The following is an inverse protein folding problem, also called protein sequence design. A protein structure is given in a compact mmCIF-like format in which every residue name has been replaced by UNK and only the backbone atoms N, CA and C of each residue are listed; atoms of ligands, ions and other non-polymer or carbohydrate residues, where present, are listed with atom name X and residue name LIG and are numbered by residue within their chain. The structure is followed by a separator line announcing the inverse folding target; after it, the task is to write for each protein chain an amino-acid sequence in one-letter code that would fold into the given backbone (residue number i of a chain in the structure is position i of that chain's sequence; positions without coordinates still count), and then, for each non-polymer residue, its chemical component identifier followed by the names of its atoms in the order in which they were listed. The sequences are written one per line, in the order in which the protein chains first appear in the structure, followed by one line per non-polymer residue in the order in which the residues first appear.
data_IF_968680229607
#
_entry.id   IF_968680229607
#
_cell.length_a   1.000
_cell.length_b   1.000
_cell.length_c   1.000
_cell.angle_alpha   90.00
_cell.angle_beta   90.00
_cell.angle_gamma   90.00
#
_symmetry.space_group_name_H-M   'P 1'
#
loop_
_entity.id
_entity.type
_entity.pdbx_description
1 polymer ?
#
# COMPACT_ATOMS: atom_id res chain seq x y z
N UNK A 1 -5.12 -13.01 -12.67
CA UNK A 1 -5.74 -11.42 -12.35
C UNK A 1 -6.20 -11.50 -10.88
N UNK A 2 -6.34 -12.80 -10.36
CA UNK A 2 -7.07 -12.12 -8.70
C UNK A 2 -6.46 -11.76 -7.84
N UNK A 3 -4.91 -11.77 -7.86
CA UNK A 3 -4.22 -11.22 -6.71
C UNK A 3 -4.18 -9.91 -6.39
N UNK A 4 -4.23 -8.77 -7.26
CA UNK A 4 -4.18 -7.56 -7.44
C UNK A 4 -5.55 -6.35 -6.91
N UNK A 5 -6.65 -7.37 -7.15
CA UNK A 5 -7.57 -6.83 -6.67
C UNK A 5 -7.87 -7.56 -4.86
N UNK A 6 -7.42 -8.81 -4.67
CA UNK A 6 -7.06 -9.20 -3.17
C UNK A 6 -5.62 -8.36 -2.61
N UNK A 7 -4.93 -7.55 -3.07
CA UNK A 7 -4.01 -6.45 -2.35
C UNK A 7 -4.56 -5.56 -2.62
N UNK A 8 -5.40 -5.11 -3.98
CA UNK A 8 -5.94 -3.46 -3.50
C UNK A 8 -6.75 -3.68 -1.95
N UNK A 9 -7.67 -4.38 -2.22
CA UNK A 9 -8.54 -4.78 -1.18
C UNK A 9 -7.72 -4.57 0.49
N UNK A 10 -7.04 -5.66 0.27
CA UNK A 10 -6.18 -5.37 1.79
C UNK A 10 -5.40 -3.95 2.06
N UNK A 11 -4.52 -3.38 1.30
CA UNK A 11 -4.53 -1.64 1.20
C UNK A 11 -5.42 -1.06 1.62
N UNK A 12 -6.38 -1.51 0.76
CA UNK A 12 -7.39 -0.40 1.39
C UNK A 12 -8.35 -0.69 2.95
N UNK A 13 -8.11 -2.15 3.68
CA UNK A 13 -8.74 -1.93 4.90
C UNK A 13 -6.84 -1.54 5.54
N UNK A 14 -6.14 -1.87 5.35
CA UNK A 14 -4.32 -1.27 6.35
C UNK A 14 -4.61 0.51 5.83
N UNK A 15 -4.92 0.95 4.75
CA UNK A 15 -5.11 2.82 4.72
C UNK A 15 -6.72 2.73 5.71
N UNK A 16 -7.66 2.42 5.71
CA UNK A 16 -8.81 2.68 6.00
C UNK A 16 -8.56 3.49 7.41
N UNK A 17 -8.19 3.35 8.47
CA UNK A 17 -7.53 3.81 9.71
C UNK A 17 -6.29 5.04 9.24
N UNK A 18 -6.07 5.32 8.45
CA UNK A 18 -5.08 6.15 8.19
C UNK A 18 -6.33 7.39 7.48
N UNK A 19 -6.87 6.85 6.65
CA UNK A 19 -7.39 7.89 5.70
C UNK A 19 -8.41 9.46 6.24
N UNK A 20 -9.14 10.37 6.41
CA UNK A 20 -9.95 10.58 6.25
C UNK A 20 -11.32 9.94 6.67
N UNK A 21 -12.18 10.19 7.54
CA UNK A 21 -13.69 9.70 7.41
C UNK A 21 -14.44 9.75 6.46
N UNK A 22 -14.52 9.41 5.19
CA UNK A 22 -15.62 9.83 3.96
C UNK A 22 -14.46 10.43 2.55
N UNK A 23 -13.10 9.27 2.81
CA UNK A 23 -11.92 9.91 1.70
C UNK A 23 -12.29 8.29 0.72
N UNK A 24 -12.77 8.84 -0.58
CA UNK A 24 -12.83 7.41 -1.33
C UNK A 24 -11.22 6.81 -1.91
N UNK A 25 -10.55 5.85 -1.61
CA UNK A 25 -9.43 5.29 -1.96
C UNK A 25 -8.91 5.07 -2.84
N UNK A 26 -9.14 5.71 -4.29
CA UNK A 26 -8.64 4.89 -5.06
C UNK A 26 -7.07 4.67 -5.57
N UNK A 27 -7.04 4.06 -6.61
CA UNK A 27 -5.85 3.46 -6.97
C UNK A 27 -4.94 4.51 -7.58
N UNK A 28 -6.00 5.38 -8.19
CA UNK A 28 -4.93 7.12 -8.29
C UNK A 28 -4.85 7.98 -7.09
N UNK A 29 -5.04 7.56 -6.02
CA UNK A 29 -5.13 8.25 -4.81
C UNK A 29 -3.62 8.19 -4.35
N UNK A 30 -3.07 9.27 -4.17
CA UNK A 30 -1.51 9.50 -4.20
C UNK A 30 -1.34 9.91 -2.10
N UNK A 31 -0.56 8.37 -1.77
CA UNK A 31 -0.42 7.95 -0.43
C UNK A 31 0.23 9.02 0.37
N UNK A 32 0.89 9.83 -0.17
CA UNK A 32 1.85 10.68 0.65
C UNK A 32 1.43 12.55 0.52
N UNK A 33 0.89 13.14 -0.71
CA UNK A 33 0.20 14.06 -1.18
C UNK A 33 -1.38 14.06 -0.92
N UNK A 34 -2.13 12.60 -1.06
CA UNK A 34 -3.50 12.78 -0.71
C UNK A 34 -4.21 12.32 0.44
N UNK A 35 -3.75 11.65 0.92
CA UNK A 35 -3.53 11.10 2.20
C UNK A 35 -2.81 11.59 3.14
N UNK A 36 -1.74 12.49 2.96
CA UNK A 36 -0.84 12.69 4.25
C UNK A 36 -0.12 11.94 4.94
N UNK A 37 0.40 10.92 4.53
CA UNK A 37 0.96 9.68 5.04
C UNK A 37 2.50 10.15 5.52
N UNK A 38 2.55 10.28 6.89
CA UNK A 38 3.74 10.48 7.52
C UNK A 38 4.73 9.44 7.31
N UNK A 39 6.09 9.55 7.08
CA UNK A 39 6.80 8.50 7.34
C UNK A 39 6.57 7.52 8.52
N UNK A 40 6.12 7.82 9.17
CA UNK A 40 5.73 6.89 10.63
C UNK A 40 4.66 5.91 10.29
N UNK A 41 3.79 6.48 9.69
CA UNK A 41 2.48 6.21 9.33
C UNK A 41 2.99 4.46 8.14
N UNK A 42 3.66 5.01 7.18
CA UNK A 42 4.33 4.73 6.05
C UNK A 42 5.32 3.03 6.44
N UNK A 43 6.12 3.19 7.29
CA UNK A 43 6.22 2.41 7.94
C UNK A 43 5.41 1.18 8.65
N UNK A 44 4.68 2.07 9.88
CA UNK A 44 3.06 0.70 10.10
C UNK A 44 2.49 0.53 9.08
N UNK A 45 1.93 0.58 7.40
CA UNK A 45 1.23 0.26 6.87
C UNK A 45 2.61 -0.43 5.93
N UNK A 46 3.68 -0.50 5.46
CA UNK A 46 4.79 -1.62 5.21
C UNK A 46 4.48 -3.28 6.05
N UNK A 47 4.78 -2.84 7.60
CA UNK A 47 5.14 -3.80 8.58
C UNK A 47 3.17 -4.52 8.55
N UNK A 48 2.33 -4.01 8.53
CA UNK A 48 1.06 -4.69 8.00
C UNK A 48 0.84 -5.48 7.26
N UNK A 49 1.88 -4.97 6.19
CA UNK A 49 1.73 -5.25 4.33
C UNK A 49 2.38 -6.78 4.40
N UNK A 50 3.37 -6.52 4.82
CA UNK A 50 5.04 -7.42 4.55
C UNK A 50 4.29 -8.83 5.71
N UNK A 51 3.53 -8.87 7.18
CA UNK A 51 2.90 -10.00 8.03
C UNK A 51 1.83 -10.31 7.16
N UNK A 52 0.86 -9.67 6.59
CA UNK A 52 -0.14 -9.85 5.91
C UNK A 52 0.12 -10.76 4.52
N UNK A 53 1.62 -10.84 3.58
CA UNK A 53 1.15 -10.99 2.33
C UNK A 53 2.55 -12.12 2.65
N UNK A 54 3.49 -11.97 3.57
CA UNK A 54 4.19 -12.79 4.26
C UNK A 54 5.43 -12.54 3.27
N UNK A 55 5.62 -11.08 2.76
CA UNK A 55 7.00 -10.89 2.22
C UNK A 55 7.60 -9.41 2.48
N UNK A 56 8.92 -9.49 1.97
CA UNK A 56 9.54 -8.16 2.47
C UNK A 56 9.72 -7.09 1.64
N UNK A 57 9.43 -5.73 1.92
CA UNK A 57 8.91 -4.50 1.30
C UNK A 57 10.66 -3.79 1.94
N UNK A 58 11.11 -3.74 0.70
CA UNK A 58 12.76 -2.81 0.74
C UNK A 58 12.16 -1.20 0.98
N UNK A 59 12.71 -0.17 1.30
CA UNK A 59 12.72 0.82 1.83
C UNK A 59 12.38 1.81 0.35
N UNK A 60 13.86 1.09 0.04
CA UNK A 60 13.73 1.91 -1.24
C UNK A 60 12.74 2.14 -2.91
N UNK A 61 11.69 1.40 -2.10
CA UNK A 61 10.75 1.26 -3.58
C UNK A 61 9.85 2.36 -2.75
N UNK A 62 9.71 2.90 -1.90
CA UNK A 62 9.19 3.81 -1.24
C UNK A 62 9.05 5.31 -1.99
N UNK A 63 9.91 5.72 -2.66
CA UNK A 63 10.42 6.85 -3.43
C UNK A 63 9.55 6.04 -4.87
N UNK A 64 9.01 5.24 -5.29
CA UNK A 64 8.50 5.23 -6.33
C UNK A 64 7.10 4.72 -5.96
N UNK A 65 6.96 4.25 -5.18
CA UNK A 65 5.20 4.25 -4.68
C UNK A 65 4.74 5.74 -4.12
N UNK A 66 4.10 6.17 -5.30
CA UNK A 66 3.57 7.16 -5.28
C UNK A 66 2.17 6.93 -4.75
N UNK A 67 1.07 5.84 -5.46
CA UNK A 67 -0.44 5.90 -5.31
C UNK A 67 -0.41 4.50 -5.00
N UNK A 68 -1.98 3.92 -4.43
CA UNK A 68 -2.49 2.86 -3.90
C UNK A 68 -2.14 1.84 -5.42
N UNK A 69 -2.45 2.43 -6.56
CA UNK A 69 -1.41 1.26 -7.54
C UNK A 69 -0.45 1.28 -7.80
N UNK A 70 0.40 2.00 -7.19
CA UNK A 70 1.87 1.75 -7.57
C UNK A 70 2.54 0.92 -6.39
N UNK A 71 2.19 1.11 -5.56
CA UNK A 71 2.34 0.28 -4.46
C UNK A 71 1.64 -0.92 -3.77
N UNK A 72 0.21 -1.76 -4.62
CA UNK A 72 -0.54 -2.70 -4.98
C UNK A 72 0.24 -3.26 -5.80
N UNK A 73 1.08 -2.64 -6.75
CA UNK A 73 1.86 -3.35 -7.94
C UNK A 73 2.96 -3.98 -7.66
N UNK A 74 4.02 -3.30 -6.47
CA UNK A 74 4.90 -3.61 -6.35
C UNK A 74 5.21 -4.76 -5.04
N UNK A 75 3.58 -4.84 -4.28
CA UNK A 75 3.47 -5.28 -3.92
C UNK A 75 3.34 -7.10 -4.58
N UNK A 76 2.60 -7.17 -5.54
CA UNK A 76 2.24 -8.38 -6.57
C UNK A 76 3.97 -8.85 -7.08
N UNK A 77 4.50 -7.65 -7.66
CA UNK A 77 5.60 -8.09 -8.21
C UNK A 77 6.30 -8.78 -6.72
N UNK A 78 6.65 -8.53 -6.00
CA UNK A 78 7.48 -8.74 -4.47
C UNK A 78 6.53 -10.59 -4.07
N UNK A 79 5.52 -10.57 -3.95
CA UNK A 79 4.35 -12.00 -4.35
C UNK A 79 4.81 -13.15 -4.99
N UNK A 80 4.80 -12.43 -6.82
CA UNK A 80 5.45 -13.93 -8.12
C UNK A 80 6.29 -13.89 -7.80
N UNK A 81 7.98 -13.13 -7.11
CA UNK A 81 8.78 -13.51 -7.39
C UNK A 81 9.69 -14.58 -5.77
N UNK A 82 8.50 -14.78 -5.29
CA UNK A 82 8.70 -15.78 -3.51
C UNK A 82 8.44 -16.95 -4.38
#
# INVERSE_FOLDING_TARGET
MHEYQIILQALNEILQPFVTRGQAVNEDTDLVADLGLDSLKVMKILESVEDRFDISIPLNVLPDVRTVKDFALQIQKLNEDG
#
